data_IF_641228624041
#
_entry.id   IF_641228624041
#
_cell.length_a   1.000
_cell.length_b   1.000
_cell.length_c   1.000
_cell.angle_alpha   90.00
_cell.angle_beta   90.00
_cell.angle_gamma   90.00
#
_symmetry.space_group_name_H-M   'P 1'
#
loop_
_entity.id
_entity.type
_entity.pdbx_description
1 polymer ?
#
# COMPACT_ATOMS: atom_id res chain seq x y z
N UNK A 1 17.20 13.34 5.04
CA UNK A 1 16.66 14.02 3.93
C UNK A 1 15.39 14.34 4.80
N UNK A 2 14.76 15.59 4.09
CA UNK A 2 14.10 15.94 4.37
C UNK A 2 12.69 15.20 2.99
N UNK A 3 11.76 14.63 3.93
CA UNK A 3 11.12 13.79 2.77
C UNK A 3 9.58 14.59 3.35
N UNK A 4 8.65 15.27 1.95
CA UNK A 4 7.66 15.90 2.32
C UNK A 4 6.79 14.86 2.22
N UNK A 5 5.13 15.26 3.13
CA UNK A 5 3.86 13.90 2.82
C UNK A 5 3.71 13.87 1.43
N UNK A 6 3.36 14.87 0.12
CA UNK A 6 3.53 14.74 -0.91
C UNK A 6 3.97 13.42 -1.42
N UNK A 7 5.41 13.36 -0.92
CA UNK A 7 6.34 12.16 -1.64
C UNK A 7 5.40 10.65 -1.29
N UNK A 8 5.03 10.59 -0.30
CA UNK A 8 4.72 9.34 0.40
C UNK A 8 3.13 8.96 0.07
N UNK A 9 2.66 10.42 0.12
CA UNK A 9 0.83 10.13 0.50
C UNK A 9 0.27 9.25 -0.82
N UNK A 10 -1.06 8.70 -0.76
CA UNK A 10 -2.17 7.91 -1.58
C UNK A 10 -2.73 9.54 -2.44
N UNK A 11 -2.42 9.18 -3.58
CA UNK A 11 -3.51 10.19 -4.49
C UNK A 11 -5.32 9.82 -4.54
N UNK A 12 -5.21 8.06 -4.69
CA UNK A 12 -6.16 7.68 -5.21
C UNK A 12 -6.76 6.71 -4.09
N UNK A 13 -8.14 7.50 -3.28
CA UNK A 13 -8.30 6.94 -2.47
C UNK A 13 -9.84 7.11 -2.21
N UNK A 14 -10.82 6.45 -1.62
CA UNK A 14 -11.98 6.34 -2.00
C UNK A 14 -12.69 7.38 -0.85
N UNK A 15 -13.58 7.58 -0.95
CA UNK A 15 -14.37 9.37 -0.69
C UNK A 15 -15.93 9.10 -0.40
N UNK A 16 -16.76 9.43 0.51
CA UNK A 16 -18.05 9.63 0.59
C UNK A 16 -18.33 11.25 0.45
N UNK A 17 -19.41 11.71 0.33
CA UNK A 17 -20.61 12.14 0.55
C UNK A 17 -21.01 11.95 2.32
N UNK A 18 -21.36 13.27 2.94
CA UNK A 18 -22.33 12.69 4.25
C UNK A 18 -23.50 11.97 4.41
N UNK A 19 -24.17 12.19 3.21
CA UNK A 19 -25.93 11.69 2.38
C UNK A 19 -25.62 10.59 2.05
N UNK A 20 -23.96 9.87 1.48
CA UNK A 20 -24.04 8.81 1.01
C UNK A 20 -24.93 7.33 2.03
N UNK A 21 -25.30 6.49 1.05
CA UNK A 21 -25.73 5.39 2.19
C UNK A 21 -24.27 4.92 2.95
N UNK A 22 -25.50 4.18 4.05
CA UNK A 22 -24.65 3.02 4.77
C UNK A 22 -24.26 1.80 3.35
N UNK A 23 -25.18 1.60 2.51
CA UNK A 23 -25.23 0.27 1.82
C UNK A 23 -24.20 0.64 0.61
N UNK A 24 -24.02 1.82 0.14
CA UNK A 24 -22.38 2.82 -0.29
C UNK A 24 -21.64 2.05 0.13
N UNK A 25 -21.43 2.79 2.00
CA UNK A 25 -20.11 2.74 1.97
C UNK A 25 -20.02 1.48 2.68
N UNK A 26 -20.70 0.89 2.61
CA UNK A 26 -20.38 -0.74 3.12
C UNK A 26 -19.75 -1.84 1.75
N UNK A 27 -20.62 -1.37 0.56
CA UNK A 27 -20.13 -1.71 -0.27
C UNK A 27 -18.66 -1.38 -1.02
N UNK A 28 -18.47 0.12 -0.61
CA UNK A 28 -17.02 0.16 -1.54
C UNK A 28 -15.68 -0.31 -1.10
N UNK A 29 -16.21 -0.25 0.78
CA UNK A 29 -15.13 -1.24 1.59
C UNK A 29 -14.89 -2.37 1.25
N UNK A 30 -15.62 -3.57 0.78
CA UNK A 30 -16.47 -4.81 0.83
C UNK A 30 -15.37 -4.60 -0.28
N UNK A 31 -15.54 -3.84 -2.13
CA UNK A 31 -15.15 -4.57 -3.06
C UNK A 31 -13.36 -3.90 -3.29
N UNK A 32 -13.28 -2.80 -2.64
CA UNK A 32 -11.78 -2.18 -3.06
C UNK A 32 -11.01 -2.07 -2.09
N UNK A 33 -10.87 -2.96 -0.80
CA UNK A 33 -10.25 -2.99 0.91
C UNK A 33 -9.82 -1.94 0.93
N UNK A 34 -10.51 -0.85 1.09
CA UNK A 34 -10.45 0.33 2.16
C UNK A 34 -10.90 -0.12 3.20
N UNK A 35 -9.96 0.33 4.10
CA UNK A 35 -10.53 0.29 5.86
C UNK A 35 -11.04 1.16 6.35
N UNK A 36 -10.77 2.53 5.47
CA UNK A 36 -11.41 3.91 5.65
C UNK A 36 -11.04 5.16 5.05
N UNK A 37 -12.07 5.83 4.93
CA UNK A 37 -12.05 6.93 3.79
C UNK A 37 -12.52 8.18 4.30
N UNK A 38 -12.10 9.52 3.94
CA UNK A 38 -12.82 10.71 4.33
C UNK A 38 -14.36 11.30 3.71
N UNK A 39 -15.19 11.65 4.45
CA UNK A 39 -16.38 12.45 4.26
C UNK A 39 -16.35 13.50 3.84
N UNK A 40 -17.13 13.77 3.12
CA UNK A 40 -17.52 15.76 2.69
C UNK A 40 -18.78 15.65 2.82
N UNK A 41 -18.62 17.41 3.23
CA UNK A 41 -20.10 17.66 3.11
C UNK A 41 -19.45 18.80 1.82
N UNK A 42 -20.26 18.44 0.60
CA UNK A 42 -19.40 19.07 -0.60
C UNK A 42 -18.05 18.99 -0.82
N UNK A 43 -17.49 20.04 -0.71
CA UNK A 43 -16.30 20.12 -0.73
C UNK A 43 -15.14 20.26 0.58
N UNK A 44 -16.17 20.21 1.65
CA UNK A 44 -15.61 20.66 3.41
C UNK A 44 -15.18 18.73 3.47
N UNK A 45 -14.08 18.89 4.02
CA UNK A 45 -14.01 17.72 5.14
C UNK A 45 -14.64 17.71 6.41
N UNK A 46 -15.82 16.86 6.73
CA UNK A 46 -16.30 16.92 7.87
C UNK A 46 -15.89 15.12 8.69
N UNK A 47 -14.93 14.62 8.03
CA UNK A 47 -14.24 13.50 9.00
C UNK A 47 -14.00 12.69 8.42
N UNK A 48 -13.77 11.27 8.79
CA UNK A 48 -13.38 9.58 8.33
C UNK A 48 -14.64 8.48 9.15
N UNK A 49 -14.83 7.90 8.20
CA UNK A 49 -15.46 6.43 8.60
C UNK A 49 -14.49 5.31 7.78
N UNK A 50 -14.85 4.85 8.79
CA UNK A 50 -13.61 3.20 8.87
C UNK A 50 -14.66 1.82 8.75
N UNK A 51 -14.37 0.91 8.97
CA UNK A 51 -14.81 -0.82 8.98
C UNK A 51 -14.88 -0.85 10.51
N UNK A 52 -14.19 -0.40 11.32
CA UNK A 52 -14.75 0.09 12.78
C UNK A 52 -16.06 0.76 13.07
N UNK A 53 -16.05 1.66 12.29
CA UNK A 53 -17.57 2.54 12.77
C UNK A 53 -18.31 1.79 11.99
N UNK A 54 -18.65 1.49 10.80
CA UNK A 54 -19.81 -0.18 10.78
C UNK A 54 -19.77 -0.83 12.04
N UNK A 55 -18.69 -1.46 12.02
CA UNK A 55 -18.88 -2.68 13.08
C UNK A 55 -19.44 -2.09 14.31
N UNK A 56 -18.68 -0.57 14.72
CA UNK A 56 -19.38 -0.43 16.23
C UNK A 56 -21.06 0.23 15.88
N UNK A 57 -21.12 0.39 14.87
CA UNK A 57 -22.62 0.95 14.27
C UNK A 57 -23.71 0.11 14.75
N UNK A 58 -23.13 -1.50 14.33
CA UNK A 58 -23.38 -2.37 14.11
C UNK A 58 -23.85 -3.27 15.85
N UNK A 59 -22.59 -3.04 16.48
CA UNK A 59 -22.39 -3.81 18.24
C UNK A 59 -23.71 -3.32 18.65
N UNK A 60 -24.56 -2.14 19.21
CA UNK A 60 -25.45 -2.16 20.02
C UNK A 60 -26.44 -3.23 19.76
N UNK A 61 -27.27 -3.73 21.27
CA UNK A 61 -28.41 -4.39 21.47
C UNK A 61 -29.06 -4.64 20.39
N UNK A 62 -29.93 -3.61 19.70
CA UNK A 62 -31.14 -3.35 18.86
C UNK A 62 -30.54 -3.94 17.60
N UNK A 63 -28.97 -4.10 17.35
CA UNK A 63 -29.31 -5.56 15.82
C UNK A 63 -28.62 -6.65 16.32
N UNK A 64 -28.51 -6.67 17.91
CA UNK A 64 -28.16 -8.13 18.61
C UNK A 64 -29.15 -9.04 17.54
N UNK A 65 -30.61 -8.96 17.38
CA UNK A 65 -31.22 -9.58 16.49
C UNK A 65 -30.52 -9.98 14.92
N UNK A 66 -29.91 -9.32 14.39
CA UNK A 66 -29.00 -9.72 12.58
C UNK A 66 -28.24 -11.11 13.40
N UNK A 67 -27.76 -11.63 14.50
CA UNK A 67 -27.27 -12.56 15.42
C UNK A 67 -27.86 -13.39 15.12
N UNK A 68 -29.00 -13.02 15.48
CA UNK A 68 -30.31 -14.51 15.93
C UNK A 68 -30.81 -15.04 14.91
N UNK A 69 -30.74 -15.77 14.41
CA UNK A 69 -30.86 -16.42 12.87
C UNK A 69 -32.46 -16.69 12.58
N UNK A 70 -32.99 -16.04 13.45
CA UNK A 70 -34.76 -16.27 12.62
C UNK A 70 -35.61 -14.85 13.27
N UNK A 71 -35.00 -13.48 12.88
CA UNK A 71 -35.40 -12.29 12.93
C UNK A 71 -35.39 -11.86 11.64
N UNK A 72 -36.09 -11.12 10.91
CA UNK A 72 -36.10 -9.97 10.08
C UNK A 72 -35.10 -9.11 10.39
N UNK A 73 -33.85 -9.13 9.33
CA UNK A 73 -33.16 -7.80 9.31
C UNK A 73 -33.76 -6.44 9.39
N UNK A 74 -33.28 -5.43 10.13
CA UNK A 74 -34.00 -4.24 10.29
C UNK A 74 -33.87 -2.83 8.88
N UNK A 75 -33.68 -3.37 7.72
CA UNK A 75 -33.84 -2.99 6.65
C UNK A 75 -34.32 -1.11 6.13
N UNK A 76 -35.55 -1.27 6.76
CA UNK A 76 -35.44 -0.13 7.02
C UNK A 76 -35.13 0.54 8.04
N UNK A 77 -34.62 0.69 8.58
CA UNK A 77 -33.76 1.39 9.84
C UNK A 77 -32.42 1.69 9.01
N UNK A 78 -31.72 0.46 8.51
CA UNK A 78 -30.55 0.59 7.53
C UNK A 78 -30.50 1.58 6.34
N UNK A 79 -31.59 2.10 5.36
CA UNK A 79 -31.54 2.37 4.81
C UNK A 79 -31.74 3.95 4.70
N UNK A 80 -31.90 4.17 5.78
CA UNK A 80 -32.06 5.45 6.94
C UNK A 80 -30.64 6.46 7.29
N UNK A 81 -29.72 5.32 7.39
CA UNK A 81 -28.21 5.86 7.76
C UNK A 81 -27.43 5.89 6.94
N UNK A 82 -26.73 6.56 7.05
CA UNK A 82 -25.61 7.66 5.55
C UNK A 82 -24.23 7.53 6.55
N UNK A 83 -23.13 8.37 5.89
CA UNK A 83 -22.03 7.89 5.42
C UNK A 83 -22.00 9.39 7.36
N UNK A 84 -22.62 10.65 7.48
CA UNK A 84 -23.06 11.71 8.08
C UNK A 84 -23.18 11.04 9.83
N UNK A 85 -23.86 9.92 9.99
CA UNK A 85 -24.25 9.12 10.77
C UNK A 85 -23.16 8.34 11.55
N UNK A 86 -22.07 7.81 10.50
CA UNK A 86 -21.31 7.02 10.84
C UNK A 86 -20.00 7.85 11.09
N UNK A 87 -19.98 9.29 10.88
CA UNK A 87 -18.51 10.00 10.53
C UNK A 87 -17.96 10.12 11.85
N UNK A 88 -16.45 10.41 12.20
CA UNK A 88 -15.85 10.85 13.26
C UNK A 88 -14.77 11.98 12.76
N UNK A 89 -14.87 12.83 13.75
CA UNK A 89 -13.86 13.78 13.47
C UNK A 89 -12.35 12.80 13.57
N UNK A 90 -11.71 13.87 12.18
CA UNK A 90 -10.43 12.93 11.65
C UNK A 90 -9.16 13.78 13.17
N UNK A 91 -8.64 12.66 13.74
CA UNK A 91 -7.40 12.68 15.04
C UNK A 91 -6.51 13.68 14.43
N UNK A 92 -5.88 13.31 13.18
CA UNK A 92 -4.99 14.05 12.56
C UNK A 92 -5.26 14.26 10.99
N UNK A 93 -5.20 15.97 10.46
CA UNK A 93 -5.31 16.48 9.24
C UNK A 93 -3.34 17.18 9.25
N UNK A 94 -3.13 16.34 7.57
CA UNK A 94 -1.36 16.47 7.41
C UNK A 94 -1.91 17.63 6.06
N UNK A 95 -0.69 18.20 6.13
CA UNK A 95 -0.06 19.51 5.21
C UNK A 95 0.29 18.76 3.65
N UNK A 96 0.53 18.54 2.78
CA UNK A 96 1.24 18.37 1.62
C UNK A 96 2.15 18.40 1.62
N UNK A 97 2.88 19.70 2.24
CA UNK A 97 4.09 20.06 2.62
C UNK A 97 4.26 20.21 3.70
N UNK A 98 3.94 19.40 4.01
CA UNK A 98 4.51 19.06 6.04
C UNK A 98 5.71 18.34 6.00
N UNK A 99 6.91 18.12 6.61
CA UNK A 99 8.20 17.15 6.78
C UNK A 99 7.52 15.95 7.52
N UNK A 100 7.81 15.01 6.60
CA UNK A 100 7.30 13.30 7.32
C UNK A 100 8.05 13.26 8.98
N UNK A 101 9.21 14.05 9.32
CA UNK A 101 9.03 14.26 10.83
C UNK A 101 8.25 15.10 12.19
N UNK A 102 7.85 15.63 11.20
CA UNK A 102 6.72 15.89 12.52
C UNK A 102 5.14 15.14 11.96
N UNK A 103 5.38 14.91 11.24
CA UNK A 103 3.69 14.13 11.28
C UNK A 103 4.30 12.87 11.45
N UNK A 104 4.83 11.98 11.52
CA UNK A 104 5.42 10.42 12.16
C UNK A 104 4.79 10.38 13.50
N UNK A 105 4.61 11.29 14.18
CA UNK A 105 4.05 11.05 16.08
C UNK A 105 2.82 11.39 15.80
N UNK A 106 1.81 11.84 14.56
CA UNK A 106 0.62 11.87 14.59
C UNK A 106 0.11 10.34 13.77
N UNK A 107 0.78 10.23 12.94
CA UNK A 107 0.93 8.96 12.01
C UNK A 107 0.66 7.24 12.86
N UNK A 108 1.37 7.91 13.85
CA UNK A 108 1.77 6.32 14.55
C UNK A 108 0.86 6.24 15.75
N UNK A 109 0.09 7.49 16.42
CA UNK A 109 -1.02 7.52 16.49
C UNK A 109 -2.78 7.58 16.23
N UNK A 110 -2.59 7.24 14.91
CA UNK A 110 -3.64 7.20 13.98
C UNK A 110 -3.75 5.83 12.95
N UNK A 111 -3.95 4.78 13.37
CA UNK A 111 -4.38 3.75 12.56
C UNK A 111 -4.79 3.59 11.21
N UNK A 112 -5.79 4.62 11.09
CA UNK A 112 -6.87 3.95 10.31
C UNK A 112 -7.00 4.96 8.84
N UNK A 113 -6.44 6.19 8.61
CA UNK A 113 -6.33 7.10 8.00
C UNK A 113 -6.26 8.48 8.16
N UNK A 114 -5.39 9.27 7.19
CA UNK A 114 -4.65 10.54 8.01
C UNK A 114 -5.44 11.19 6.22
N UNK A 115 -6.27 12.22 6.43
CA UNK A 115 -6.41 13.25 5.14
C UNK A 115 -4.93 14.30 4.95
N UNK A 116 -5.04 14.70 3.82
CA UNK A 116 -3.80 15.36 3.59
C UNK A 116 -4.35 16.75 2.74
N UNK A 117 -4.00 17.52 3.03
CA UNK A 117 -4.74 19.04 2.64
C UNK A 117 -3.82 19.78 1.94
N UNK A 118 -3.78 20.45 0.67
CA UNK A 118 -3.01 20.94 -0.06
C UNK A 118 -4.13 22.48 -0.18
N UNK A 119 -3.77 23.86 -0.51
CA UNK A 119 -4.65 24.81 -0.79
C UNK A 119 -6.22 24.99 -0.37
N UNK A 120 -6.65 24.71 0.85
CA UNK A 120 -7.84 23.78 1.43
C UNK A 120 -8.59 22.83 0.61
N UNK A 121 -8.09 22.06 -0.21
CA UNK A 121 -8.72 20.96 -0.72
C UNK A 121 -8.09 19.54 -0.08
N UNK A 122 -8.42 18.49 -0.03
CA UNK A 122 -8.31 17.00 0.19
C UNK A 122 -7.71 16.51 -0.57
N UNK A 123 -6.20 16.64 -0.85
CA UNK A 123 -5.33 15.94 -2.42
C UNK A 123 -4.64 14.52 -2.06
N UNK A 124 -5.34 13.53 -0.90
CA UNK A 124 -4.54 12.55 -0.38
C UNK A 124 -4.78 12.19 0.79
N UNK A 125 -4.65 10.88 1.16
CA UNK A 125 -4.43 10.17 2.10
C UNK A 125 -2.71 9.72 2.57
N UNK A 126 -3.05 9.46 4.10
CA UNK A 126 -2.08 8.90 4.20
C UNK A 126 -2.44 7.53 5.35
N UNK A 127 -1.75 6.04 5.31
CA UNK A 127 -1.98 5.38 6.20
C UNK A 127 -0.76 4.94 7.25
N UNK A 128 -1.04 3.85 8.23
CA UNK A 128 0.53 3.64 8.59
C UNK A 128 1.03 2.16 7.46
N UNK A 129 -0.25 2.29 6.47
CA UNK A 129 0.63 0.67 5.65
C UNK A 129 1.35 2.05 4.66
N UNK A 130 0.85 3.10 4.32
CA UNK A 130 1.67 4.03 3.29
C UNK A 130 3.37 4.37 3.90
N UNK A 131 3.08 4.66 5.25
CA UNK A 131 4.58 4.66 5.72
C UNK A 131 5.40 3.82 6.03
N UNK A 132 5.00 2.46 6.29
CA UNK A 132 5.49 1.65 6.42
C UNK A 132 6.20 0.77 4.87
N UNK A 133 5.42 1.24 3.95
CA UNK A 133 5.95 0.77 2.35
C UNK A 133 6.45 1.76 1.80
N UNK A 134 6.73 3.04 2.24
CA UNK A 134 7.63 4.27 1.85
C UNK A 134 9.05 3.43 2.63
N UNK A 135 9.42 3.30 3.71
CA UNK A 135 10.68 3.21 4.55
C UNK A 135 10.85 1.63 3.78
N UNK A 136 10.01 0.77 3.75
CA UNK A 136 10.92 -0.65 2.96
C UNK A 136 11.67 -0.15 1.56
N UNK A 137 10.57 0.96 0.71
CA UNK A 137 11.05 1.39 -0.42
C UNK A 137 12.42 1.76 -0.26
N UNK A 138 12.41 2.67 0.48
CA UNK A 138 13.99 3.55 1.13
C UNK A 138 14.70 2.66 1.89
N UNK A 139 14.54 2.11 2.25
CA UNK A 139 15.72 0.82 2.99
C UNK A 139 16.29 0.10 1.78
N UNK A 140 15.43 -0.60 0.85
CA UNK A 140 15.45 -0.97 -0.21
C UNK A 140 16.56 -0.14 -0.98
N UNK A 141 16.30 1.07 -1.34
CA UNK A 141 16.93 1.99 -1.75
C UNK A 141 18.76 2.24 -1.25
N UNK A 142 18.52 2.04 0.04
CA UNK A 142 20.01 2.35 0.84
C UNK A 142 21.10 0.79 0.22
N UNK A 143 20.09 -0.51 0.46
CA UNK A 143 20.67 -1.67 0.24
C UNK A 143 21.49 -1.36 -1.68
N UNK A 144 20.77 -0.89 -2.42
CA UNK A 144 20.73 -0.98 -3.56
C UNK A 144 21.97 0.25 -3.95
N UNK A 145 22.31 1.38 -3.42
CA UNK A 145 23.10 2.38 -3.08
C UNK A 145 24.54 2.03 -2.69
N UNK A 146 24.32 1.07 -1.74
CA UNK A 146 25.31 0.48 -1.21
C UNK A 146 25.79 -0.88 -1.97
N UNK A 147 25.11 -1.53 -2.84
CA UNK A 147 25.63 -2.42 -3.91
C UNK A 147 26.18 -1.94 -4.76
N UNK A 148 25.60 -0.23 -5.58
CA UNK A 148 26.36 0.29 -6.77
C UNK A 148 27.16 0.79 -6.26
N UNK A 149 27.55 1.38 -5.15
CA UNK A 149 29.29 1.91 -4.91
C UNK A 149 30.03 0.96 -4.74
N UNK A 150 29.58 -0.33 -4.34
CA UNK A 150 30.77 -1.50 -4.28
C UNK A 150 31.15 -1.92 -5.50
N UNK A 151 30.09 -1.56 -6.65
CA UNK A 151 29.94 -2.01 -8.30
C UNK A 151 31.29 -1.00 -8.47
N UNK A 152 30.82 0.26 -8.42
CA UNK A 152 31.05 2.02 -8.76
C UNK A 152 33.05 1.87 -8.53
N UNK A 153 33.48 0.81 -7.67
CA UNK A 153 34.57 1.01 -7.01
C UNK A 153 35.80 -0.34 -7.83
N UNK A 154 34.83 -1.20 -8.34
CA UNK A 154 35.44 -2.16 -8.74
C UNK A 154 35.50 -2.08 -10.86
N UNK A 155 34.45 -0.89 -11.22
CA UNK A 155 34.76 -0.65 -12.48
C UNK A 155 35.95 0.58 -12.81
N UNK A 156 36.43 1.13 -12.09
CA UNK A 156 37.55 1.51 -12.71
C UNK A 156 38.97 0.90 -13.64
N UNK A 157 38.20 -0.69 -13.15
CA UNK A 157 39.23 -2.13 -13.55
C UNK A 157 38.70 -2.79 -14.92
N UNK A 158 37.56 -2.47 -15.62
CA UNK A 158 37.21 -3.45 -16.72
C UNK A 158 35.92 -3.06 -17.61
N UNK A 159 36.45 -2.66 -18.90
CA UNK A 159 36.21 -3.11 -20.13
C UNK A 159 34.64 -3.56 -20.20
N UNK A 160 33.58 -2.82 -20.98
CA UNK A 160 32.77 -3.04 -22.19
C UNK A 160 31.69 -4.12 -21.85
N UNK A 161 30.77 -4.50 -21.02
CA UNK A 161 30.01 -4.96 -21.27
C UNK A 161 28.13 -5.01 -21.67
N UNK A 162 27.77 -5.06 -23.25
CA UNK A 162 26.75 -4.50 -23.59
C UNK A 162 25.93 -6.18 -24.31
N UNK A 163 26.80 -6.98 -23.96
CA UNK A 163 26.66 -8.62 -24.71
C UNK A 163 25.62 -9.47 -23.52
N UNK A 164 25.89 -9.38 -22.46
CA UNK A 164 25.62 -10.63 -21.88
C UNK A 164 23.78 -10.28 -21.12
N UNK A 165 23.52 -9.75 -20.93
CA UNK A 165 22.12 -9.29 -20.46
C UNK A 165 21.00 -10.78 -20.80
N UNK A 166 20.55 -10.43 -22.03
CA UNK A 166 20.35 -11.81 -22.99
C UNK A 166 20.76 -12.99 -22.38
N UNK A 167 21.63 -13.77 -22.11
CA UNK A 167 21.69 -14.27 -21.49
C UNK A 167 21.90 -14.76 -20.13
N UNK A 168 21.49 -13.60 -19.24
CA UNK A 168 21.37 -13.59 -17.54
C UNK A 168 20.02 -14.27 -17.34
N UNK A 169 19.03 -13.26 -18.64
CA UNK A 169 17.02 -13.14 -18.15
C UNK A 169 17.13 -14.66 -18.50
N UNK A 170 17.29 -15.23 -19.57
CA UNK A 170 16.86 -16.43 -19.76
C UNK A 170 17.47 -18.08 -18.87
N UNK A 171 18.48 -17.55 -18.22
CA UNK A 171 19.43 -18.31 -17.05
C UNK A 171 18.38 -17.74 -15.64
N UNK A 172 17.96 -17.15 -15.72
CA UNK A 172 16.87 -16.66 -14.20
C UNK A 172 15.35 -17.41 -14.73
N UNK A 173 14.61 -17.30 -16.11
CA UNK A 173 13.56 -17.63 -16.08
C UNK A 173 14.00 -19.53 -16.13
N UNK A 174 14.81 -20.09 -16.69
CA UNK A 174 15.00 -21.29 -16.57
C UNK A 174 14.69 -22.21 -14.97
N UNK A 175 15.79 -21.32 -14.15
CA UNK A 175 15.83 -21.72 -12.77
C UNK A 175 14.06 -21.70 -12.13
N UNK A 176 13.40 -20.15 -12.52
CA UNK A 176 12.34 -20.21 -11.99
C UNK A 176 11.48 -21.19 -12.56
N UNK A 177 11.28 -21.57 -13.73
CA UNK A 177 10.69 -22.36 -14.33
C UNK A 177 10.68 -24.01 -14.04
N UNK A 178 12.02 -24.47 -12.89
CA UNK A 178 12.33 -25.66 -12.38
C UNK A 178 12.15 -25.77 -11.19
N UNK A 179 11.95 -24.56 -10.55
CA UNK A 179 11.76 -24.44 -8.96
C UNK A 179 10.75 -23.92 -8.78
N UNK A 180 9.49 -24.01 -10.02
CA UNK A 180 8.49 -23.27 -9.32
C UNK A 180 8.42 -22.00 -8.64
N UNK A 181 8.95 -22.07 -7.43
CA UNK A 181 8.66 -20.90 -6.42
C UNK A 181 10.55 -20.27 -5.99
N UNK A 182 11.50 -19.73 -6.02
CA UNK A 182 12.42 -19.32 -5.63
C UNK A 182 12.70 -18.14 -5.20
N UNK A 183 13.87 -17.62 -3.98
CA UNK A 183 13.93 -16.23 -3.99
C UNK A 183 14.96 -15.83 -4.38
N UNK A 184 15.11 -14.46 -4.97
CA UNK A 184 16.11 -13.67 -5.91
C UNK A 184 17.66 -13.87 -5.29
N UNK A 185 17.90 -13.77 -3.41
CA UNK A 185 19.11 -14.10 -3.27
C UNK A 185 19.45 -15.80 -3.87
N UNK A 186 18.53 -16.88 -3.96
CA UNK A 186 19.03 -17.99 -4.07
C UNK A 186 19.48 -18.39 -5.76
N UNK A 187 19.08 -17.40 -6.64
CA UNK A 187 19.19 -17.07 -7.72
C UNK A 187 20.62 -16.54 -7.76
N UNK A 188 20.90 -15.92 -7.15
CA UNK A 188 21.82 -14.75 -7.22
C UNK A 188 23.09 -15.51 -7.10
N UNK A 189 23.14 -16.15 -5.63
CA UNK A 189 23.75 -17.61 -5.15
C UNK A 189 24.12 -18.53 -6.61
N UNK A 190 23.42 -19.02 -7.22
CA UNK A 190 23.68 -20.26 -8.46
C UNK A 190 23.86 -19.47 -9.54
N UNK A 191 24.25 -18.17 -10.16
CA UNK A 191 24.56 -17.51 -11.53
C UNK A 191 25.17 -16.46 -10.87
N UNK A 192 26.14 -16.18 -9.83
CA UNK A 192 27.30 -15.33 -9.39
C UNK A 192 26.50 -14.18 -9.55
N UNK A 193 25.55 -13.78 -10.06
CA UNK A 193 25.22 -12.10 -9.74
C UNK A 193 24.69 -11.72 -8.67
N UNK A 194 24.39 -10.21 -8.38
CA UNK A 194 24.47 -9.45 -7.07
C UNK A 194 22.78 -10.04 -7.21
N UNK A 195 22.17 -9.69 -5.83
CA UNK A 195 20.62 -10.04 -5.86
C UNK A 195 19.64 -8.68 -6.50
N UNK A 196 20.40 -7.49 -6.33
CA UNK A 196 19.93 -6.70 -7.13
C UNK A 196 19.98 -6.43 -8.34
N UNK A 197 20.85 -7.39 -8.84
CA UNK A 197 20.62 -7.67 -10.42
C UNK A 197 19.26 -8.14 -10.48
N UNK A 198 19.08 -9.75 -9.90
CA UNK A 198 18.47 -10.67 -10.09
C UNK A 198 17.01 -10.07 -9.82
N UNK A 199 16.89 -9.48 -9.17
CA UNK A 199 15.31 -8.69 -8.83
C UNK A 199 15.32 -7.22 -10.22
N UNK A 200 15.92 -6.45 -10.47
CA UNK A 200 15.92 -5.94 -11.47
C UNK A 200 15.62 -6.55 -13.06
N UNK A 201 16.18 -7.35 -13.64
CA UNK A 201 15.82 -8.71 -14.39
C UNK A 201 14.36 -9.43 -13.72
N UNK A 202 14.16 -9.76 -12.80
CA UNK A 202 12.84 -10.37 -12.53
C UNK A 202 11.89 -8.80 -12.89
N UNK A 203 12.07 -8.33 -12.72
CA UNK A 203 10.72 -6.79 -13.36
C UNK A 203 11.05 -6.52 -14.46
N UNK A 204 11.84 -7.26 -15.32
CA UNK A 204 11.67 -7.70 -16.99
C UNK A 204 10.85 -8.61 -17.19
N UNK A 205 11.30 -9.96 -16.83
CA UNK A 205 10.65 -11.03 -16.92
C UNK A 205 8.89 -10.43 -16.24
N UNK A 206 8.46 -9.89 -15.48
CA UNK A 206 7.36 -9.88 -14.66
C UNK A 206 6.33 -9.06 -15.75
N UNK A 207 7.24 -7.75 -16.62
CA UNK A 207 6.32 -6.96 -17.46
C UNK A 207 6.48 -7.74 -18.59
N UNK A 208 6.72 -8.72 -18.86
CA UNK A 208 6.38 -9.74 -19.64
C UNK A 208 5.80 -10.54 -19.77
N UNK A 209 5.21 -10.83 -18.79
CA UNK A 209 4.78 -11.85 -18.39
C UNK A 209 4.82 -13.54 -17.84
N UNK A 210 5.80 -13.46 -18.12
CA UNK A 210 6.78 -14.66 -18.25
C UNK A 210 7.35 -15.13 -16.14
N UNK A 211 6.89 -14.49 -15.22
CA UNK A 211 6.94 -14.45 -14.15
C UNK A 211 6.08 -14.05 -13.14
N UNK A 212 5.71 -14.13 -11.82
CA UNK A 212 4.86 -13.04 -10.91
C UNK A 212 6.32 -12.96 -9.92
N UNK A 213 6.57 -12.31 -9.34
CA UNK A 213 7.44 -11.39 -8.23
C UNK A 213 6.48 -11.32 -7.19
N UNK A 214 6.73 -11.77 -5.80
CA UNK A 214 6.17 -11.48 -4.83
C UNK A 214 7.21 -10.99 -4.06
N UNK A 215 7.10 -10.04 -3.26
CA UNK A 215 7.59 -9.72 -1.67
C UNK A 215 7.37 -10.10 -0.44
N UNK A 216 8.11 -10.74 0.21
CA UNK A 216 7.89 -11.34 1.35
C UNK A 216 8.69 -10.77 2.50
N UNK A 217 8.17 -10.73 3.58
CA UNK A 217 9.12 -9.71 4.72
C UNK A 217 10.04 -10.88 5.10
N UNK A 218 10.11 -11.75 5.16
CA UNK A 218 11.24 -12.31 5.95
C UNK A 218 12.36 -13.25 4.75
N UNK A 219 12.42 -13.21 3.15
CA UNK A 219 12.43 -13.82 2.13
C UNK A 219 13.09 -12.87 1.53
N UNK A 220 12.84 -11.96 1.47
CA UNK A 220 12.95 -10.84 0.46
C UNK A 220 12.13 -11.23 -0.81
N UNK A 221 12.73 -11.04 -2.19
CA UNK A 221 12.06 -10.78 -3.38
C UNK A 221 12.19 -12.61 -3.52
N UNK A 222 10.99 -13.25 -4.53
CA UNK A 222 10.63 -14.23 -5.02
C UNK A 222 9.51 -14.58 -5.74
N UNK A 223 10.10 -14.84 -7.07
CA UNK A 223 9.34 -15.18 -8.41
C UNK A 223 9.63 -16.66 -7.92
N UNK A 224 7.77 -16.51 -8.92
CA UNK A 224 7.35 -17.95 -8.65
C UNK A 224 7.12 -17.72 -10.45
N UNK A 225 6.51 -19.01 -10.81
CA UNK A 225 6.10 -19.09 -12.16
C UNK A 225 4.93 -19.24 -12.24
N UNK A 226 4.32 -18.25 -13.41
CA UNK A 226 3.01 -18.83 -14.08
C UNK A 226 2.43 -19.55 -14.50
#
# INVERSE_FOLDING_TARGET
MWVKIREMMRREFASFQSDDSLQHVASVFAKQHFRSAPVFEGKELVGIVSVSDLVRYFAPKKFALLWKGNKQTPIKELRKTTAGHLVRKPEAILQAGQELSDALPKLVKNADCVPVMEGGKCVGIVTGVDVAQFFLKEFAKDEYAKGAAKEGAEEEGGKQRGAQAGTEIDAIYKIVRRENEVQAGKIAEELGLTVGTVERLADILKRHHLVEVKYSFFKGVVLRRI
#
